data_IF_759666762255
#
_entry.id   IF_759666762255
#
_cell.length_a   1.000
_cell.length_b   1.000
_cell.length_c   1.000
_cell.angle_alpha   90.00
_cell.angle_beta   90.00
_cell.angle_gamma   90.00
#
_symmetry.space_group_name_H-M   'P 1'
#
loop_
_entity.id
_entity.type
_entity.pdbx_description
1 polymer ?
#
# COMPACT_ATOMS: atom_id res chain seq x y z
N UNK A 1 8.36 -7.15 8.12
CA UNK A 1 7.40 -6.64 7.25
C UNK A 1 7.02 -5.40 8.19
N UNK A 2 6.83 -4.48 7.52
CA UNK A 2 7.09 -2.79 8.27
C UNK A 2 5.36 -2.17 6.89
N UNK A 3 5.14 -1.39 7.54
CA UNK A 3 4.70 -0.23 6.80
C UNK A 3 5.54 0.22 5.37
N UNK A 4 4.87 0.33 4.24
CA UNK A 4 5.74 0.61 3.37
C UNK A 4 7.01 -0.01 2.86
N UNK A 5 6.49 -1.64 3.19
CA UNK A 5 7.18 -2.81 2.48
C UNK A 5 6.81 -3.45 1.07
N UNK A 6 6.99 -3.66 0.35
CA UNK A 6 6.53 -4.50 -1.19
C UNK A 6 6.82 -5.80 -1.23
N UNK A 7 5.65 -6.93 -0.86
CA UNK A 7 5.96 -8.47 -1.19
C UNK A 7 5.30 -8.61 -2.21
N UNK A 8 5.74 -9.80 -2.64
CA UNK A 8 5.62 -10.61 -4.16
C UNK A 8 4.59 -11.98 -3.46
N UNK A 9 3.12 -11.85 -3.78
CA UNK A 9 2.18 -13.07 -3.26
C UNK A 9 2.20 -14.01 -4.76
N UNK A 10 2.28 -14.78 -4.48
CA UNK A 10 1.71 -16.18 -5.78
C UNK A 10 0.27 -15.88 -5.59
N UNK A 11 -0.85 -15.46 -6.33
CA UNK A 11 -1.75 -15.96 -6.43
C UNK A 11 -2.35 -16.58 -7.65
N UNK A 12 -2.34 -17.68 -7.77
CA UNK A 12 -3.03 -18.72 -8.61
C UNK A 12 -1.48 -19.30 -9.62
N UNK A 13 -1.75 -18.48 -10.94
CA UNK A 13 -0.31 -18.69 -11.70
C UNK A 13 0.14 -17.34 -12.35
N UNK A 14 -0.09 -16.25 -11.08
CA UNK A 14 0.56 -15.28 -11.36
C UNK A 14 1.08 -14.17 -10.00
N UNK A 15 2.28 -13.58 -10.18
CA UNK A 15 2.81 -12.93 -8.92
C UNK A 15 1.76 -12.21 -8.81
N UNK A 16 1.67 -11.51 -7.99
CA UNK A 16 1.36 -9.80 -7.89
C UNK A 16 1.85 -9.39 -6.34
N UNK A 17 2.14 -7.70 -6.90
CA UNK A 17 2.41 -7.18 -5.68
C UNK A 17 2.04 -6.69 -4.87
N UNK A 18 2.50 -6.43 -3.84
CA UNK A 18 1.28 -5.83 -2.66
C UNK A 18 1.96 -4.50 -1.80
N UNK A 19 1.38 -3.58 -1.78
CA UNK A 19 2.20 -2.88 -0.70
C UNK A 19 1.75 -3.00 1.10
N UNK A 20 2.45 -3.27 1.91
CA UNK A 20 1.89 -3.38 3.38
C UNK A 20 0.90 -1.90 3.92
N UNK A 21 0.20 -1.46 3.97
CA UNK A 21 -0.43 -0.70 4.41
C UNK A 21 -0.46 -0.44 6.12
N UNK A 22 -0.52 -1.45 7.27
CA UNK A 22 -0.71 -1.59 8.31
C UNK A 22 -1.05 -3.13 9.26
N UNK A 23 -1.46 -3.39 10.02
CA UNK A 23 -1.74 -4.71 10.88
C UNK A 23 -2.70 -4.44 11.70
N UNK A 24 -3.24 -5.22 12.07
CA UNK A 24 -4.14 -4.98 12.98
C UNK A 24 -4.85 -6.32 13.72
N UNK A 25 -5.15 -6.86 15.33
CA UNK A 25 -5.16 -7.81 15.42
C UNK A 25 -6.76 -7.81 15.49
N UNK A 26 -7.52 -8.82 14.73
CA UNK A 26 -8.72 -9.50 14.75
C UNK A 26 -9.26 -10.20 16.26
N UNK A 27 -10.69 -9.49 16.25
CA UNK A 27 -11.20 -9.52 17.42
C UNK A 27 -11.63 -10.80 18.14
N UNK A 28 -11.70 -11.70 17.47
CA UNK A 28 -12.52 -13.26 17.62
C UNK A 28 -10.71 -14.18 17.79
N UNK A 29 -10.30 -13.59 17.31
CA UNK A 29 -8.86 -14.78 17.23
C UNK A 29 -7.88 -14.56 17.77
N UNK A 30 -7.17 -13.47 18.49
CA UNK A 30 -6.11 -12.76 18.98
C UNK A 30 -4.52 -12.73 17.88
N UNK A 31 -4.94 -13.07 16.56
CA UNK A 31 -4.29 -13.34 15.08
C UNK A 31 -4.32 -11.68 14.46
N UNK A 32 -2.49 -11.59 14.57
CA UNK A 32 -2.55 -10.29 13.51
C UNK A 32 -2.31 -10.65 11.92
N UNK A 33 -3.44 -9.41 11.49
CA UNK A 33 -3.73 -9.61 10.35
C UNK A 33 -3.13 -8.55 9.47
N UNK A 34 -2.77 -8.32 8.24
CA UNK A 34 -2.21 -7.55 8.07
C UNK A 34 -3.13 -6.75 6.46
N UNK A 35 -2.86 -5.60 6.47
CA UNK A 35 -3.85 -4.86 5.68
C UNK A 35 -2.36 -4.58 3.97
N UNK A 36 -3.25 -5.39 2.81
CA UNK A 36 -2.15 -5.25 1.93
C UNK A 36 -2.71 -4.23 0.60
N UNK A 37 -2.45 -3.25 -0.37
CA UNK A 37 -3.15 -2.81 -1.08
C UNK A 37 -2.32 -3.55 -2.36
N UNK A 38 -2.98 -4.07 -3.13
CA UNK A 38 -2.70 -4.17 -4.51
C UNK A 38 -1.92 -3.40 -5.63
N UNK A 39 -0.72 -3.56 -5.77
CA UNK A 39 0.01 -2.63 -6.56
C UNK A 39 -0.37 -3.61 -8.30
N UNK A 40 -0.95 -2.29 -8.95
CA UNK A 40 -1.12 -2.18 -10.54
C UNK A 40 0.24 -1.63 -10.85
N UNK A 41 1.20 -2.18 -11.83
CA UNK A 41 2.30 -1.84 -11.77
C UNK A 41 2.40 -0.67 -13.07
N UNK A 42 1.33 -0.81 -13.94
CA UNK A 42 0.66 -0.46 -15.16
C UNK A 42 0.14 1.46 -14.54
N UNK A 43 0.06 1.74 -13.64
CA UNK A 43 -0.78 2.29 -12.28
C UNK A 43 0.49 3.34 -11.74
N UNK A 44 1.63 2.97 -11.79
CA UNK A 44 2.60 3.25 -10.84
C UNK A 44 2.93 4.61 -10.79
N UNK A 45 2.75 5.47 -10.03
CA UNK A 45 3.33 6.94 -10.02
C UNK A 45 4.44 7.33 -9.94
N UNK A 46 5.73 7.68 -10.13
CA UNK A 46 7.13 7.67 -10.24
C UNK A 46 7.21 9.75 -10.31
N UNK A 47 7.59 9.83 -8.47
CA UNK A 47 7.41 11.35 -8.44
C UNK A 47 8.44 11.67 -7.40
N UNK A 48 9.58 12.55 -7.72
CA UNK A 48 10.44 13.04 -7.13
C UNK A 48 10.00 13.52 -5.70
N UNK A 49 11.09 13.19 -4.81
CA UNK A 49 10.39 13.19 -3.58
C UNK A 49 10.25 15.34 -3.06
N UNK A 50 11.38 15.70 -3.89
CA UNK A 50 10.80 17.24 -3.62
C UNK A 50 9.26 17.87 -4.03
N UNK A 51 8.72 17.08 -4.96
CA UNK A 51 7.96 17.76 -5.79
C UNK A 51 6.43 16.91 -4.67
N UNK A 52 6.92 16.45 -3.46
CA UNK A 52 5.53 15.96 -2.86
C UNK A 52 6.22 16.76 -1.53
N UNK A 53 7.18 17.43 -0.98
CA UNK A 53 7.31 18.06 -0.14
C UNK A 53 6.67 19.69 -0.32
N UNK A 54 6.93 20.28 -1.12
CA UNK A 54 6.31 21.36 -2.02
C UNK A 54 4.65 21.36 -2.18
N UNK A 55 3.88 20.26 -1.62
CA UNK A 55 2.47 20.29 -1.43
C UNK A 55 1.67 20.74 -0.16
N UNK A 56 1.36 22.11 -0.02
CA UNK A 56 0.00 22.22 0.78
C UNK A 56 -1.19 21.24 -0.05
N UNK A 57 -0.63 19.96 0.00
CA UNK A 57 -1.95 19.08 -0.21
C UNK A 57 -2.61 18.50 1.07
N UNK A 58 -3.34 19.61 1.20
CA UNK A 58 -5.45 18.91 1.85
C UNK A 58 -5.53 17.78 0.81
N UNK A 59 -5.59 16.80 1.73
CA UNK A 59 -6.06 15.36 1.27
C UNK A 59 -7.11 15.07 0.50
N UNK A 60 -7.98 16.58 0.38
CA UNK A 60 -9.31 16.55 -0.31
C UNK A 60 -9.55 16.83 -1.57
N UNK A 61 -8.07 17.07 -2.41
CA UNK A 61 -8.37 17.37 -4.13
C UNK A 61 -7.93 15.94 -4.81
N UNK A 62 -7.49 14.79 -3.91
CA UNK A 62 -7.45 13.60 -5.02
C UNK A 62 -8.46 12.23 -4.81
N UNK A 63 -9.53 13.13 -4.19
CA UNK A 63 -10.94 11.71 -4.40
C UNK A 63 -11.37 12.56 -5.75
N UNK A 64 -11.67 12.36 -6.69
CA UNK A 64 -12.75 13.19 -7.82
C UNK A 64 -11.99 12.36 -9.00
#
# INVERSE_FOLDING_TARGET
MERGDIVALQLEEQVVLFCVLGFYQKADSDETMVILAMIDPEQLLHIPLCNLQNTDVSSSRWLN
#
